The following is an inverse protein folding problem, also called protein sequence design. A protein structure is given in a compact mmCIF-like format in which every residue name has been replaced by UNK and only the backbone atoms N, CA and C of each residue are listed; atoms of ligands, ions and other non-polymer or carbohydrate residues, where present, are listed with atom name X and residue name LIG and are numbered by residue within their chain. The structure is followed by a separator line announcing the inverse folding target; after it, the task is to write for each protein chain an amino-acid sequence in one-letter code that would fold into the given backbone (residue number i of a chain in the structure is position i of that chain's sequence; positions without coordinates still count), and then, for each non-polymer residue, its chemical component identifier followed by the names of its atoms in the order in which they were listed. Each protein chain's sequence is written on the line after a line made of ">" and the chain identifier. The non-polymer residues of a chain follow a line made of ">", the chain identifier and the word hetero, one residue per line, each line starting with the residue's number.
data_IF_978712236008
#
_entry.id   IF_978712236008
#
_cell.length_a   1.000
_cell.length_b   1.000
_cell.length_c   1.000
_cell.angle_alpha   90.00
_cell.angle_beta   90.00
_cell.angle_gamma   90.00
#
_symmetry.space_group_name_H-M   'P 1'
#
loop_
_entity.id
_entity.type
_entity.pdbx_description
1 polymer ?
#
# COMPACT_ATOMS: atom_id res chain seq x y z
N UNK A 1 -29.36 7.04 -17.09
CA UNK A 1 -28.44 8.33 -16.53
C UNK A 1 -28.24 7.76 -15.30
N UNK A 2 -26.52 6.99 -15.55
CA UNK A 2 -25.77 7.02 -14.38
C UNK A 2 -25.54 7.94 -13.10
N UNK A 3 -25.96 7.87 -12.19
CA UNK A 3 -25.92 8.98 -11.18
C UNK A 3 -23.57 8.52 -11.19
N UNK A 4 -22.98 9.86 -11.55
CA UNK A 4 -21.94 10.15 -11.26
C UNK A 4 -21.50 9.61 -9.60
N UNK A 5 -21.02 8.97 -9.24
CA UNK A 5 -20.48 8.54 -8.42
C UNK A 5 -19.34 9.77 -8.39
N UNK A 6 -19.59 10.99 -7.26
CA UNK A 6 -18.46 12.31 -7.77
C UNK A 6 -17.64 11.70 -6.39
N UNK A 7 -16.26 11.52 -6.38
CA UNK A 7 -15.03 11.71 -5.60
C UNK A 7 -14.85 12.38 -4.85
N UNK A 8 -15.84 13.78 -5.02
CA UNK A 8 -14.96 15.54 -4.58
C UNK A 8 -14.74 15.10 -3.10
N UNK A 9 -13.46 15.83 -2.63
CA UNK A 9 -12.78 15.75 -1.42
C UNK A 9 -12.97 17.54 -0.66
N UNK A 10 -14.00 17.62 0.34
CA UNK A 10 -13.55 19.11 0.41
C UNK A 10 -12.40 19.51 1.15
N UNK A 11 -11.71 20.52 0.65
CA UNK A 11 -10.36 20.29 1.43
C UNK A 11 -10.83 21.74 2.00
N UNK A 12 -11.56 22.16 2.51
CA UNK A 12 -11.69 23.89 3.21
C UNK A 12 -11.16 24.84 2.10
N UNK A 13 -10.56 24.70 0.83
CA UNK A 13 -9.77 25.47 0.32
C UNK A 13 -8.91 25.38 -0.41
N UNK A 14 -7.76 25.80 -0.72
CA UNK A 14 -6.46 25.25 -1.63
C UNK A 14 -5.77 24.46 -0.35
N UNK A 15 -5.21 22.81 -0.60
CA UNK A 15 -4.94 21.86 -0.15
C UNK A 15 -3.59 22.56 0.70
N UNK A 16 -3.24 21.87 1.78
CA UNK A 16 -2.36 22.23 3.00
C UNK A 16 -1.89 20.81 3.34
N UNK A 17 -0.96 20.65 4.37
CA UNK A 17 -0.53 19.49 4.84
C UNK A 17 -1.15 18.63 5.43
N UNK A 18 -2.41 19.47 6.52
CA UNK A 18 -2.93 18.74 7.26
C UNK A 18 -4.67 18.45 6.42
N UNK A 19 -4.94 19.03 5.78
CA UNK A 19 -6.23 18.67 4.85
C UNK A 19 -5.64 17.42 3.47
N UNK A 20 -4.95 17.54 3.49
CA UNK A 20 -3.89 16.53 2.28
C UNK A 20 -4.21 15.32 3.06
N UNK A 21 -3.24 15.16 4.17
CA UNK A 21 -3.34 14.02 5.14
C UNK A 21 -4.54 13.36 5.03
N UNK A 22 -5.58 14.21 5.47
CA UNK A 22 -7.31 13.55 5.71
C UNK A 22 -7.84 13.17 4.52
N UNK A 23 -7.07 13.65 3.45
CA UNK A 23 -7.77 13.30 2.15
C UNK A 23 -7.13 12.07 1.86
N UNK A 24 -6.43 11.80 1.95
CA UNK A 24 -4.67 10.17 1.83
C UNK A 24 -5.70 9.49 2.84
N UNK A 25 -6.18 9.29 3.69
CA UNK A 25 -7.01 8.88 5.01
C UNK A 25 -7.95 8.14 4.79
N UNK A 26 -9.15 9.42 3.94
CA UNK A 26 -10.44 9.03 3.18
C UNK A 26 -10.31 8.21 2.06
N UNK A 27 -9.32 8.43 1.66
CA UNK A 27 -8.89 7.66 -0.13
C UNK A 27 -8.84 6.29 0.53
N UNK A 28 -8.31 6.14 1.69
CA UNK A 28 -7.82 4.46 2.54
C UNK A 28 -9.13 3.87 2.81
N UNK A 29 -9.99 4.50 3.23
CA UNK A 29 -11.50 4.11 3.69
C UNK A 29 -12.45 3.99 3.17
N UNK A 30 -12.12 4.25 1.75
CA UNK A 30 -12.89 4.30 0.67
C UNK A 30 -12.99 3.52 -0.98
N UNK A 31 -12.11 2.99 -0.73
CA UNK A 31 -11.62 1.83 -1.60
C UNK A 31 -10.73 2.56 -3.06
N UNK A 32 -10.23 3.48 -2.43
CA UNK A 32 -9.24 3.81 -3.65
C UNK A 32 -7.87 3.26 -3.67
N UNK A 33 -7.57 2.98 -4.93
CA UNK A 33 -6.51 2.05 -4.83
C UNK A 33 -5.40 2.90 -5.40
N UNK A 34 -5.38 4.11 -6.08
CA UNK A 34 -4.48 4.91 -6.69
C UNK A 34 -4.67 6.26 -6.38
N UNK A 35 -3.91 7.68 -6.22
CA UNK A 35 -3.94 8.88 -5.96
C UNK A 35 -2.99 9.80 -7.02
N UNK A 36 -3.38 10.62 -7.64
CA UNK A 36 -2.44 10.95 -8.60
C UNK A 36 -2.59 12.38 -8.24
N UNK A 37 -1.54 13.15 -7.72
CA UNK A 37 -1.21 14.42 -7.45
C UNK A 37 -0.03 15.10 -8.61
N UNK A 38 -0.35 15.71 -9.40
CA UNK A 38 -0.13 16.49 -10.52
C UNK A 38 -0.05 18.18 -10.71
N UNK A 39 1.16 18.67 -10.87
CA UNK A 39 1.38 20.31 -10.88
C UNK A 39 0.52 20.74 -11.95
N UNK A 40 -0.45 21.84 -11.78
CA UNK A 40 -0.95 22.09 -12.48
C UNK A 40 -2.40 21.51 -13.25
N UNK A 41 -2.69 20.51 -12.57
CA UNK A 41 -3.76 19.42 -12.55
C UNK A 41 -4.59 19.29 -11.31
N UNK A 42 -6.08 18.40 -11.89
CA UNK A 42 -7.26 18.32 -10.43
C UNK A 42 -6.13 16.97 -10.01
N UNK A 43 -6.59 17.07 -8.30
CA UNK A 43 -6.41 15.74 -8.20
C UNK A 43 -7.34 14.71 -8.33
N UNK A 44 -6.49 13.07 -8.97
CA UNK A 44 -7.22 12.15 -9.34
C UNK A 44 -7.40 11.17 -8.71
N UNK A 45 -8.34 10.52 -8.20
CA UNK A 45 -8.37 8.96 -7.92
C UNK A 45 -8.77 7.84 -8.50
N UNK A 46 -8.49 6.72 -8.38
CA UNK A 46 -9.20 5.27 -9.29
C UNK A 46 -9.91 4.54 -7.94
N UNK A 47 -10.56 3.99 -8.09
CA UNK A 47 -11.74 3.58 -7.38
C UNK A 47 -12.33 2.89 -8.50
N UNK A 48 -12.50 1.62 -8.27
CA UNK A 48 -12.92 0.32 -9.01
C UNK A 48 -12.52 0.08 -10.37
N UNK A 49 -11.44 0.48 -10.86
CA UNK A 49 -10.74 0.96 -12.19
C UNK A 49 -10.92 2.03 -12.88
N UNK A 50 -11.90 2.70 -12.28
CA UNK A 50 -12.18 4.42 -12.75
C UNK A 50 -11.70 5.46 -12.46
N UNK A 51 -11.05 6.44 -12.76
CA UNK A 51 -10.28 7.32 -12.70
C UNK A 51 -11.56 8.73 -12.60
N UNK A 52 -11.26 8.84 -11.04
CA UNK A 52 -12.56 10.61 -10.82
C UNK A 52 -11.86 11.01 -9.93
N UNK A 53 -11.70 12.69 -10.26
CA UNK A 53 -11.49 13.83 -9.97
C UNK A 53 -11.67 14.04 -8.65
N UNK A 54 -10.97 14.24 -7.53
CA UNK A 54 -10.97 14.29 -6.08
C UNK A 54 -11.26 15.79 -6.05
N UNK A 55 -10.95 16.52 -6.93
CA UNK A 55 -10.49 17.79 -6.91
C UNK A 55 -11.32 18.99 -7.81
N UNK A 56 -12.62 19.74 -7.82
CA UNK A 56 -13.08 21.23 -9.07
C UNK A 56 -11.87 21.77 -9.36
N UNK A 57 -10.87 21.91 -8.34
CA UNK A 57 -10.31 22.81 -8.76
C UNK A 57 -8.57 22.14 -9.30
N UNK A 58 -7.47 22.86 -9.46
CA UNK A 58 -6.35 22.50 -10.45
C UNK A 58 -5.03 22.88 -9.19
N UNK A 59 -4.50 22.18 -9.02
CA UNK A 59 -3.83 22.45 -7.67
C UNK A 59 -2.26 23.15 -8.57
N UNK A 60 -2.04 24.36 -8.02
CA UNK A 60 -0.33 25.01 -8.35
C UNK A 60 0.71 24.43 -8.45
N UNK A 61 1.39 23.63 -9.49
CA UNK A 61 3.13 23.07 -8.78
C UNK A 61 3.15 24.02 -7.44
N UNK A 62 3.34 25.21 -7.23
CA UNK A 62 4.09 25.66 -6.30
C UNK A 62 3.75 24.96 -4.61
N UNK A 63 2.26 25.21 -4.91
CA UNK A 63 1.50 25.04 -4.03
C UNK A 63 1.65 23.29 -3.28
N UNK A 64 1.69 22.27 -4.69
CA UNK A 64 2.07 20.97 -4.97
C UNK A 64 3.47 20.59 -4.28
N UNK A 65 3.72 21.60 -4.77
CA UNK A 65 5.74 21.32 -4.24
C UNK A 65 5.75 22.07 -2.40
N UNK A 66 4.60 22.40 -1.81
CA UNK A 66 4.91 23.19 -1.03
C UNK A 66 4.21 21.78 0.35
N UNK A 67 3.13 21.64 -0.25
CA UNK A 67 2.48 20.50 0.87
C UNK A 67 3.22 19.11 0.65
N UNK A 68 3.64 18.75 -0.44
CA UNK A 68 5.12 17.35 -0.98
C UNK A 68 6.00 17.47 0.38
N UNK A 69 6.49 18.58 0.24
CA UNK A 69 7.58 18.95 1.09
C UNK A 69 7.33 18.75 2.67
N UNK A 70 5.95 19.34 2.86
CA UNK A 70 5.62 19.34 4.23
C UNK A 70 5.31 17.98 5.02
N UNK A 71 5.03 17.12 4.00
CA UNK A 71 4.36 16.04 4.45
C UNK A 71 5.52 14.98 4.55
N UNK A 72 6.61 14.99 3.34
CA UNK A 72 7.75 13.95 2.66
C UNK A 72 9.16 14.72 3.26
N UNK A 73 9.21 15.88 3.45
CA UNK A 73 10.47 16.24 3.28
C UNK A 73 10.94 16.76 2.24
N UNK A 74 12.14 17.96 2.75
CA UNK A 74 12.83 18.61 1.17
C UNK A 74 13.35 18.33 0.58
N UNK A 75 14.13 16.37 0.72
CA UNK A 75 14.91 15.92 0.20
C UNK A 75 14.20 15.22 -1.24
N UNK A 76 12.61 15.13 -1.48
CA UNK A 76 12.57 14.81 -2.70
C UNK A 76 12.15 15.76 -3.90
N UNK A 77 11.90 17.29 -3.13
CA UNK A 77 11.99 18.31 -4.16
C UNK A 77 13.66 18.25 -4.81
N UNK A 78 14.94 17.99 -3.80
CA UNK A 78 16.01 17.99 -4.41
C UNK A 78 16.18 16.90 -5.28
N UNK A 79 16.09 15.55 -5.19
CA UNK A 79 16.36 14.57 -5.84
C UNK A 79 15.66 14.46 -7.06
N UNK A 80 14.16 15.34 -6.97
CA UNK A 80 13.31 15.15 -8.35
C UNK A 80 14.09 16.30 -9.20
N UNK A 81 14.59 17.63 -8.59
CA UNK A 81 15.57 18.55 -9.56
C UNK A 81 16.40 17.90 -10.00
N UNK A 82 17.23 16.56 -9.77
CA UNK A 82 18.67 16.32 -10.11
C UNK A 82 17.92 14.82 -11.25
N UNK A 83 16.69 15.24 -11.64
CA UNK A 83 16.24 14.14 -12.59
C UNK A 83 16.02 12.80 -12.05
N UNK A 84 15.92 11.96 -10.50
CA UNK A 84 15.97 11.06 -9.64
C UNK A 84 14.60 10.84 -9.52
N UNK A 85 14.14 9.27 -9.24
CA UNK A 85 12.61 8.53 -9.16
C UNK A 85 12.64 8.33 -7.76
N UNK A 86 12.05 8.76 -7.16
CA UNK A 86 11.84 8.80 -5.53
C UNK A 86 10.61 7.29 -5.30
N UNK A 87 11.11 6.43 -4.56
CA UNK A 87 10.16 5.53 -4.25
C UNK A 87 10.33 5.60 -2.61
N UNK A 88 9.17 5.34 -2.10
CA UNK A 88 9.06 5.27 -0.30
C UNK A 88 8.04 4.62 -0.07
N UNK A 89 7.76 3.74 0.94
CA UNK A 89 7.07 3.16 1.78
C UNK A 89 6.61 4.43 2.62
N UNK A 90 4.72 4.51 2.83
CA UNK A 90 5.06 5.66 4.43
C UNK A 90 3.47 5.56 4.87
N UNK A 91 3.54 5.26 6.17
CA UNK A 91 2.42 5.34 6.73
C UNK A 91 2.08 6.26 7.86
N UNK A 92 0.59 6.64 7.72
CA UNK A 92 -0.59 7.61 8.43
C UNK A 92 -0.66 6.91 9.81
N UNK A 93 -0.05 7.11 11.03
CA UNK A 93 -0.65 6.91 12.28
C UNK A 93 -1.38 8.09 12.87
N UNK A 94 -2.45 6.84 13.49
CA UNK A 94 -3.93 7.72 13.92
C UNK A 94 -3.72 8.08 15.63
N UNK A 95 -3.92 9.25 15.81
CA UNK A 95 -4.21 9.66 17.24
C UNK A 95 -5.55 9.43 18.07
N UNK A 96 -5.12 9.74 19.33
CA UNK A 96 -6.34 9.64 20.48
C UNK A 96 -7.37 10.67 19.76
N UNK A 97 -7.35 11.68 19.41
CA UNK A 97 -8.30 12.85 18.78
C UNK A 97 -9.48 12.58 17.03
N UNK A 98 -8.38 11.40 16.77
CA UNK A 98 -8.89 11.21 15.64
C UNK A 98 -8.70 12.21 14.21
N UNK A 99 -7.74 13.19 14.68
CA UNK A 99 -7.94 13.91 13.61
C UNK A 99 -7.50 14.11 12.46
N UNK A 100 -6.82 13.12 12.09
CA UNK A 100 -7.34 12.56 10.79
C UNK A 100 -8.14 11.55 10.03
N UNK A 101 -9.27 11.65 10.94
CA UNK A 101 -10.10 10.07 10.80
C UNK A 101 -9.64 8.76 10.92
N UNK A 102 -8.49 8.63 11.49
CA UNK A 102 -8.09 7.23 11.53
C UNK A 102 -8.04 7.35 13.60
N UNK A 103 -8.52 6.56 14.36
CA UNK A 103 -8.14 6.67 16.05
C UNK A 103 -6.48 6.12 16.18
N UNK A 104 -6.17 6.41 16.95
CA UNK A 104 -4.79 5.75 17.80
C UNK A 104 -4.93 4.14 17.75
N UNK A 105 -4.10 3.59 17.50
CA UNK A 105 -3.45 2.38 16.58
C UNK A 105 -4.14 2.07 15.62
N UNK A 106 -4.47 3.03 14.21
CA UNK A 106 -4.71 2.11 13.09
C UNK A 106 -3.87 3.53 12.36
N UNK A 107 -3.72 2.37 11.09
CA UNK A 107 -2.74 3.25 9.74
C UNK A 107 -3.52 3.15 8.71
N UNK A 108 -2.83 4.21 8.50
CA UNK A 108 -3.34 3.95 6.81
C UNK A 108 -1.93 3.96 5.82
N UNK A 109 -1.77 2.74 4.88
CA UNK A 109 -0.49 2.59 4.27
C UNK A 109 -0.34 2.85 2.71
N UNK A 110 0.70 3.79 2.35
CA UNK A 110 0.72 4.12 0.99
C UNK A 110 2.48 3.77 0.60
N UNK A 111 2.17 3.37 -0.61
CA UNK A 111 3.24 2.87 -1.50
C UNK A 111 3.87 4.49 -2.87
N UNK A 112 4.48 4.82 -2.29
CA UNK A 112 4.50 6.27 -2.86
C UNK A 112 5.50 6.54 -4.19
N UNK A 113 5.42 7.09 -5.24
CA UNK A 113 6.05 7.37 -6.44
C UNK A 113 6.36 8.72 -6.87
N UNK A 114 7.63 9.38 -6.74
CA UNK A 114 7.84 10.99 -6.80
C UNK A 114 8.65 10.80 -8.48
N UNK A 115 7.85 11.62 -9.00
CA UNK A 115 8.44 12.24 -10.67
C UNK A 115 8.34 13.24 -11.12
N UNK A 116 9.03 13.97 -11.85
CA UNK A 116 9.19 14.99 -12.68
C UNK A 116 8.49 14.51 -14.35
N UNK A 117 7.42 15.17 -14.45
CA UNK A 117 6.89 15.19 -15.91
C UNK A 117 6.59 16.43 -16.41
N UNK A 118 6.22 16.06 -17.73
CA UNK A 118 5.38 17.41 -18.65
C UNK A 118 4.00 17.13 -18.39
N UNK A 119 3.42 17.88 -17.11
CA UNK A 119 1.50 18.10 -16.95
C UNK A 119 1.13 19.06 -17.75
N UNK A 120 -0.03 19.45 -18.64
CA UNK A 120 -0.50 20.51 -18.65
C UNK A 120 0.06 21.64 -19.91
N UNK A 121 1.02 21.01 -20.44
CA UNK A 121 2.13 21.44 -20.96
C UNK A 121 3.13 21.93 -20.58
N UNK A 122 3.34 21.97 -19.12
CA UNK A 122 4.82 22.71 -18.52
C UNK A 122 5.11 21.74 -18.27
N UNK A 123 6.95 21.69 -18.65
CA UNK A 123 8.02 20.81 -17.86
C UNK A 123 8.33 21.02 -16.28
N UNK A 124 8.90 19.90 -16.16
CA UNK A 124 9.55 20.05 -14.83
C UNK A 124 8.29 19.89 -13.60
N UNK A 125 6.94 19.40 -14.10
CA UNK A 125 6.04 19.43 -12.80
C UNK A 125 5.96 18.28 -12.05
N UNK A 126 5.47 18.61 -10.69
CA UNK A 126 6.35 17.07 -10.09
C UNK A 126 4.39 15.88 -10.77
N UNK A 127 5.26 15.03 -10.44
CA UNK A 127 3.80 13.61 -10.74
C UNK A 127 4.06 12.47 -9.75
N UNK A 128 3.26 13.04 -8.97
CA UNK A 128 3.60 11.89 -7.52
C UNK A 128 1.69 10.87 -7.71
N UNK A 129 2.32 9.36 -7.51
CA UNK A 129 1.34 8.67 -7.32
C UNK A 129 1.74 7.53 -6.24
N UNK A 130 0.23 7.48 -5.38
CA UNK A 130 -0.06 7.34 -4.07
C UNK A 130 -0.67 6.04 -4.39
N UNK A 131 0.03 4.43 -4.21
CA UNK A 131 -1.24 3.58 -4.04
C UNK A 131 -1.10 3.89 -2.66
N UNK A 132 -2.66 2.84 -2.35
CA UNK A 132 -3.59 2.59 -1.54
C UNK A 132 -2.84 1.29 -0.88
N UNK A 133 -2.36 0.73 0.34
CA UNK A 133 -2.16 -0.64 0.70
C UNK A 133 -3.09 -0.74 1.90
N UNK A 134 -4.13 -1.91 1.43
CA UNK A 134 -5.43 -2.01 1.99
C UNK A 134 -4.84 -3.42 2.94
N UNK A 135 -4.88 -3.07 4.26
CA UNK A 135 -4.48 -4.42 5.31
C UNK A 135 -5.99 -5.63 4.69
N UNK A 136 -6.65 -5.64 4.37
CA UNK A 136 -8.17 -6.66 4.52
C UNK A 136 -7.60 -7.95 3.61
N UNK A 137 -7.42 -9.00 4.19
CA UNK A 137 -6.91 -10.01 3.46
C UNK A 137 -8.45 -10.51 3.77
N UNK A 138 -8.41 -10.87 2.50
CA UNK A 138 -9.75 -12.06 1.82
C UNK A 138 -9.54 -13.51 2.25
N UNK A 139 -10.34 -14.14 2.67
CA UNK A 139 -10.57 -15.84 3.49
C UNK A 139 -10.22 -16.63 2.43
N UNK A 140 -8.94 -16.88 2.50
CA UNK A 140 -8.75 -18.12 1.51
C UNK A 140 -9.40 -19.28 0.69
N UNK A 141 -10.80 -19.66 1.87
CA UNK A 141 -12.11 -20.42 1.34
C UNK A 141 -12.85 -19.58 1.09
N UNK A 142 -12.92 -18.42 0.97
CA UNK A 142 -13.88 -17.83 -0.50
C UNK A 142 -13.55 -17.36 -1.90
N UNK A 143 -12.32 -17.87 -2.08
CA UNK A 143 -11.82 -17.56 -3.00
C UNK A 143 -12.02 -18.51 -4.37
N UNK A 144 -12.82 -19.83 -3.84
CA UNK A 144 -13.34 -21.00 -4.84
C UNK A 144 -12.25 -21.87 -5.39
N UNK A 145 -11.27 -22.39 -4.45
CA UNK A 145 -10.62 -23.69 -4.56
C UNK A 145 -11.47 -24.56 -4.67
N UNK A 146 -11.01 -25.30 -5.91
CA UNK A 146 -11.16 -26.98 -5.81
C UNK A 146 -10.66 -27.39 -4.72
N UNK A 147 -11.51 -28.76 -3.90
CA UNK A 147 -10.69 -29.61 -2.64
C UNK A 147 -9.31 -29.93 -2.85
N UNK A 148 -9.13 -30.26 -3.85
CA UNK A 148 -7.87 -31.09 -4.10
C UNK A 148 -6.62 -30.32 -4.34
N UNK A 149 -6.96 -28.93 -5.00
CA UNK A 149 -6.15 -28.04 -5.13
C UNK A 149 -5.45 -27.26 -3.51
N UNK A 150 -7.45 -26.94 -2.57
CA UNK A 150 -6.78 -26.34 -1.87
C UNK A 150 -5.98 -26.90 -0.37
N UNK A 151 -5.85 -28.31 -0.87
CA UNK A 151 -4.96 -29.14 0.05
C UNK A 151 -3.81 -28.96 -0.52
N UNK A 152 -3.48 -29.01 -1.89
CA UNK A 152 -2.08 -28.99 -2.04
C UNK A 152 -1.66 -27.85 -1.86
N UNK A 153 -2.64 -26.40 -1.14
CA UNK A 153 -1.12 -25.62 -0.86
C UNK A 153 -0.69 -25.35 0.49
N UNK A 154 -0.94 -26.80 0.99
CA UNK A 154 -0.06 -26.86 2.56
C UNK A 154 0.18 -28.14 2.82
N UNK A 155 1.02 -28.53 1.65
CA UNK A 155 2.24 -29.63 1.58
C UNK A 155 3.23 -29.24 2.78
N UNK A 156 3.67 -30.50 3.08
CA UNK A 156 4.64 -30.22 4.55
C UNK A 156 5.95 -29.83 4.40
N UNK A 157 6.07 -29.92 2.94
CA UNK A 157 7.75 -29.25 2.31
C UNK A 157 7.31 -29.16 1.08
N UNK A 158 8.10 -28.60 0.12
CA UNK A 158 8.91 -28.42 -1.27
C UNK A 158 8.27 -27.06 -1.51
N UNK A 159 8.33 -26.24 -3.00
CA UNK A 159 8.00 -25.27 -3.11
C UNK A 159 6.67 -24.57 -3.87
N UNK A 160 5.90 -23.97 -3.81
CA UNK A 160 4.58 -23.49 -4.81
C UNK A 160 4.73 -22.18 -5.01
N UNK A 161 5.04 -22.76 -6.59
CA UNK A 161 4.56 -21.41 -7.59
C UNK A 161 3.14 -20.78 -7.93
N UNK A 162 3.02 -19.48 -7.63
CA UNK A 162 1.58 -19.07 -7.71
C UNK A 162 1.94 -17.67 -9.37
N UNK A 163 1.83 -17.94 -10.14
CA UNK A 163 1.98 -17.50 -11.47
C UNK A 163 1.28 -16.48 -11.69
N UNK A 164 1.22 -15.62 -12.75
CA UNK A 164 0.15 -14.60 -12.95
C UNK A 164 0.94 -13.30 -13.37
N UNK A 165 0.20 -12.28 -14.60
CA UNK A 165 0.84 -11.02 -14.93
C UNK A 165 0.51 -10.27 -13.62
N UNK A 166 1.41 -9.02 -13.71
CA UNK A 166 0.99 -8.02 -12.74
C UNK A 166 -0.21 -7.38 -12.25
N UNK A 167 -1.52 -7.60 -11.62
CA UNK A 167 -2.32 -6.84 -10.75
C UNK A 167 -3.60 -7.96 -10.55
N UNK A 168 -2.77 -9.47 -10.79
CA UNK A 168 -4.02 -10.90 -11.05
C UNK A 168 -3.80 -10.70 -9.29
N UNK A 169 -3.67 -10.71 -8.50
CA UNK A 169 -3.66 -11.17 -7.25
C UNK A 169 -2.70 -11.87 -6.60
N UNK A 170 -1.82 -12.12 -7.13
CA UNK A 170 -0.90 -13.25 -6.42
C UNK A 170 -0.44 -12.68 -4.77
N UNK A 171 0.01 -11.34 -4.64
CA UNK A 171 0.50 -11.07 -3.08
C UNK A 171 -0.82 -11.49 -2.75
N UNK A 172 -2.50 -10.94 -3.05
CA UNK A 172 -3.39 -11.21 -2.16
C UNK A 172 -3.56 -12.67 -2.18
N UNK A 173 -3.49 -13.01 -2.96
CA UNK A 173 -3.58 -14.65 -2.83
C UNK A 173 -2.81 -15.01 -1.44
N UNK A 174 -1.60 -15.04 -1.73
CA UNK A 174 -0.18 -15.34 -0.67
C UNK A 174 -0.55 -14.83 0.29
N UNK A 175 -0.78 -14.44 1.26
CA UNK A 175 -1.36 -13.51 2.31
C UNK A 175 -2.70 -13.90 2.82
N UNK A 176 -3.54 -14.92 1.60
CA UNK A 176 -4.59 -15.56 2.42
C UNK A 176 -4.17 -16.62 2.41
N UNK A 177 -3.22 -17.40 2.28
CA UNK A 177 -2.86 -18.43 2.95
C UNK A 177 -1.46 -18.32 3.61
N UNK A 178 -1.05 -17.38 3.95
CA UNK A 178 -0.25 -17.16 5.00
C UNK A 178 -1.28 -16.95 6.44
N UNK A 179 -2.36 -16.14 6.21
CA UNK A 179 -3.41 -15.88 6.95
C UNK A 179 -4.16 -17.02 7.09
N UNK A 180 -4.39 -17.96 6.66
CA UNK A 180 -4.95 -19.61 6.92
C UNK A 180 -4.31 -20.19 7.83
N UNK A 181 -3.30 -20.25 7.34
CA UNK A 181 -2.09 -21.16 8.31
C UNK A 181 -2.21 -20.15 9.35
N UNK A 182 -2.17 -19.29 9.85
CA UNK A 182 -2.02 -18.76 10.99
C UNK A 182 -3.17 -18.56 12.01
N UNK A 183 -4.25 -18.83 11.42
CA UNK A 183 -5.54 -19.51 11.81
C UNK A 183 -5.77 -20.58 12.12
N UNK A 184 -5.12 -21.56 11.51
CA UNK A 184 -5.79 -22.87 11.78
C UNK A 184 -4.64 -24.19 12.07
N UNK A 185 -3.31 -23.57 12.22
CA UNK A 185 -2.16 -24.19 12.44
C UNK A 185 -1.35 -23.68 13.09
N UNK A 186 -1.46 -23.95 14.91
CA UNK A 186 -0.97 -23.21 16.12
C UNK A 186 0.73 -23.00 16.07
N UNK A 187 1.59 -24.04 15.18
CA UNK A 187 2.72 -24.31 15.07
C UNK A 187 3.61 -24.31 14.40
N UNK A 188 2.81 -23.35 13.20
CA UNK A 188 3.67 -22.75 11.71
C UNK A 188 4.14 -21.31 12.36
N UNK A 189 5.32 -21.52 11.85
CA UNK A 189 6.39 -20.21 12.21
C UNK A 189 6.54 -19.73 10.71
N UNK A 190 5.92 -18.33 10.34
CA UNK A 190 5.69 -18.15 8.93
C UNK A 190 6.94 -16.98 8.83
N UNK A 191 7.72 -16.61 8.07
CA UNK A 191 8.63 -16.09 7.61
C UNK A 191 8.20 -14.95 6.21
N UNK A 192 8.38 -13.90 5.71
CA UNK A 192 8.20 -13.83 4.57
C UNK A 192 9.37 -12.28 4.45
N UNK A 193 9.90 -12.21 3.00
CA UNK A 193 10.61 -11.40 2.79
C UNK A 193 9.27 -10.96 1.16
N UNK A 194 9.63 -9.65 1.17
CA UNK A 194 8.57 -9.17 0.17
C UNK A 194 9.10 -7.46 -0.21
N UNK A 195 8.72 -7.30 -1.16
CA UNK A 195 9.53 -5.91 -1.81
C UNK A 195 7.85 -5.16 -2.39
N UNK A 196 7.11 -4.64 -1.53
CA UNK A 196 7.11 -4.66 -0.32
C UNK A 196 6.50 -5.53 0.47
N UNK A 197 5.97 -5.11 1.60
CA UNK A 197 4.85 -5.70 2.49
C UNK A 197 3.45 -5.37 2.12
N UNK A 198 3.10 -5.59 1.52
CA UNK A 198 1.50 -5.26 1.16
C UNK A 198 0.50 -5.71 2.14
N UNK A 199 0.34 -6.57 2.61
CA UNK A 199 -0.45 -6.99 3.34
C UNK A 199 0.47 -7.46 4.89
N UNK A 200 -0.57 -6.78 6.40
CA UNK A 200 -0.11 -7.17 7.94
C UNK A 200 -0.94 -8.59 7.78
N UNK A 201 0.30 -9.37 7.93
CA UNK A 201 -0.63 -10.64 8.39
C UNK A 201 -0.62 -10.99 10.27
N UNK A 202 -1.78 -11.16 10.81
CA UNK A 202 -2.16 -11.58 12.24
C UNK A 202 -2.71 -10.08 12.85
N UNK A 203 -2.61 -8.89 12.31
CA UNK A 203 -2.51 -7.82 12.89
C UNK A 203 -4.00 -7.59 12.84
N UNK A 204 -4.67 -7.61 14.23
CA UNK A 204 -5.75 -7.63 14.26
C UNK A 204 -6.85 -8.93 14.01
N UNK A 205 -6.20 -9.37 14.52
CA UNK A 205 -7.09 -10.79 14.00
C UNK A 205 -7.16 -12.01 15.39
N UNK A 206 -8.22 -11.69 16.15
CA UNK A 206 -8.52 -12.59 17.18
C UNK A 206 -8.69 -14.20 16.58
N UNK A 207 -8.25 -14.65 15.70
CA UNK A 207 -8.63 -16.30 15.15
C UNK A 207 -7.44 -16.47 14.82
N UNK A 208 -6.44 -15.45 15.12
CA UNK A 208 -4.61 -16.00 14.78
C UNK A 208 -4.34 -16.39 15.99
N UNK A 209 -3.66 -18.28 15.76
CA UNK A 209 -3.16 -19.19 16.70
C UNK A 209 -1.62 -19.07 17.00
N UNK A 210 -1.08 -18.82 15.74
CA UNK A 210 -0.15 -19.00 15.45
C UNK A 210 1.38 -18.33 15.95
N UNK A 211 2.41 -18.51 16.02
CA UNK A 211 3.32 -17.55 16.01
C UNK A 211 3.45 -16.23 15.19
N UNK A 212 3.88 -15.04 15.66
CA UNK A 212 3.63 -13.69 14.96
C UNK A 212 4.35 -14.19 14.22
N UNK A 213 3.94 -13.70 12.50
CA UNK A 213 4.64 -13.59 11.66
C UNK A 213 5.89 -12.72 11.37
N UNK A 214 6.72 -13.08 10.91
CA UNK A 214 8.12 -12.00 10.79
C UNK A 214 8.08 -11.72 9.15
N UNK A 215 7.40 -10.60 8.78
CA UNK A 215 7.60 -10.07 7.11
C UNK A 215 9.05 -9.06 7.36
N UNK A 216 9.83 -8.98 6.16
CA UNK A 216 10.43 -8.38 5.97
C UNK A 216 10.48 -7.44 4.77
N UNK A 217 10.86 -6.38 4.84
CA UNK A 217 10.92 -5.57 3.15
C UNK A 217 12.19 -5.72 2.72
N UNK A 218 12.19 -5.73 1.69
CA UNK A 218 13.83 -5.93 0.49
C UNK A 218 13.87 -4.71 0.42
N UNK A 219 15.28 -4.75 1.17
CA UNK A 219 15.71 -2.79 0.90
C UNK A 219 15.68 -1.87 1.82
N UNK A 220 14.37 -2.18 2.80
CA UNK A 220 15.10 -1.75 4.25
C UNK A 220 15.02 -2.37 5.23
N UNK A 221 14.62 -4.13 5.35
CA UNK A 221 14.84 -4.86 6.55
C UNK A 221 15.69 -5.92 6.11
N UNK A 222 15.85 -5.88 5.22
CA UNK A 222 16.94 -7.05 4.23
C UNK A 222 17.71 -6.50 3.62
N UNK A 223 18.75 -6.78 2.69
CA UNK A 223 19.27 -5.78 1.57
C UNK A 223 19.27 -6.79 0.49
N UNK A 224 18.10 -7.87 0.28
CA UNK A 224 17.79 -8.40 -1.43
C UNK A 224 17.14 -9.90 -0.57
N UNK A 225 16.61 -11.02 -1.62
CA UNK A 225 15.67 -11.61 -1.06
C UNK A 225 16.86 -13.07 -0.86
N UNK A 226 17.95 -13.24 -2.02
CA UNK A 226 18.93 -14.19 -1.81
C UNK A 226 19.41 -14.29 -0.01
N UNK A 227 19.94 -13.08 0.34
CA UNK A 227 20.14 -12.49 1.85
C UNK A 227 19.38 -13.06 2.38
N UNK A 228 18.40 -12.72 2.05
CA UNK A 228 16.81 -13.06 2.86
C UNK A 228 16.70 -14.20 3.38
N UNK A 229 16.49 -15.18 2.19
CA UNK A 229 16.56 -17.01 2.55
C UNK A 229 18.20 -17.15 3.08
N UNK A 230 19.05 -17.13 2.62
CA UNK A 230 20.29 -17.98 2.62
C UNK A 230 20.77 -17.57 4.07
N UNK A 231 20.74 -16.07 4.62
CA UNK A 231 20.77 -15.86 6.00
C UNK A 231 20.36 -15.50 7.33
N UNK A 232 19.46 -14.97 6.79
CA UNK A 232 17.94 -15.43 7.72
C UNK A 232 17.13 -16.25 7.99
N UNK A 233 16.09 -16.59 6.58
CA UNK A 233 15.26 -17.94 6.54
C UNK A 233 15.89 -19.28 7.38
N UNK A 234 16.76 -19.59 6.62
CA UNK A 234 17.15 -20.99 6.85
C UNK A 234 18.53 -21.10 8.32
N UNK A 235 18.36 -19.81 9.11
CA UNK A 235 18.48 -19.64 10.57
C UNK A 235 17.55 -19.88 11.73
N UNK A 236 16.33 -19.19 11.07
CA UNK A 236 15.23 -19.31 12.12
C UNK A 236 14.15 -20.12 11.93
N UNK A 237 14.44 -21.19 11.51
CA UNK A 237 13.46 -22.73 11.71
C UNK A 237 12.58 -21.92 11.44
N UNK A 238 12.05 -21.70 10.54
CA UNK A 238 10.53 -21.09 9.59
C UNK A 238 9.73 -22.85 9.15
N UNK A 239 8.55 -22.84 8.80
CA UNK A 239 7.66 -23.74 8.96
C UNK A 239 7.01 -23.69 7.08
N UNK A 240 6.84 -22.19 7.26
CA UNK A 240 6.40 -21.64 5.86
C UNK A 240 7.56 -20.26 5.72
#
# INVERSE_FOLDING_TARGET
>A
MEQRDDFIFDFGGYPDAQSMKRFFVHCAQNEVSDITLQGNARIWVERHGRQLAATKFRVEQSRLEEVVNAIFGATVRSSLNQGKIVNQAWELVGDENAMLGLRKGSKARFRINFTQATVAGRAGQFSVTLRVLNNKIIPLETMGFESELFEALFSGSGIVFIGGETGSGKSMMMAAIFQYLGRHYPNRKIITFEWPVEYLLGVDDELWIAPEPAQSEVGTDVASFDIGISESALRRSPKV
#
